data_IF_184355339745
#
_entry.id   IF_184355339745
#
_cell.length_a   1.000
_cell.length_b   1.000
_cell.length_c   1.000
_cell.angle_alpha   90.00
_cell.angle_beta   90.00
_cell.angle_gamma   90.00
#
_symmetry.space_group_name_H-M   'P 1'
#
loop_
_entity.id
_entity.type
_entity.pdbx_description
1 polymer ?
#
# COMPACT_ATOMS: atom_id res chain seq x y z
N UNK A 1 -15.13 -6.45 -16.70
CA UNK A 1 -14.44 -5.21 -15.90
C UNK A 1 -13.11 -5.94 -15.64
N UNK A 2 -11.94 -5.03 -16.28
CA UNK A 2 -10.70 -5.91 -16.48
C UNK A 2 -9.88 -5.25 -15.19
N UNK A 3 -9.41 -6.57 -14.37
CA UNK A 3 -8.67 -6.58 -13.11
C UNK A 3 -7.45 -6.25 -13.40
N UNK A 4 -6.46 -5.71 -14.34
CA UNK A 4 -5.68 -5.24 -14.76
C UNK A 4 -5.39 -3.78 -14.42
N UNK A 5 -6.31 -3.16 -13.96
CA UNK A 5 -6.07 -1.83 -13.90
C UNK A 5 -5.24 -1.28 -12.90
N UNK A 6 -3.74 -0.26 -13.77
CA UNK A 6 -2.99 -0.61 -12.66
C UNK A 6 -3.40 0.47 -11.89
N UNK A 7 -2.72 0.61 -10.03
CA UNK A 7 -3.13 1.22 -9.24
C UNK A 7 -2.31 2.84 -9.26
N UNK A 8 -1.18 2.70 -9.42
CA UNK A 8 0.07 4.09 -9.66
C UNK A 8 -0.97 4.43 -10.73
N UNK A 9 -0.92 4.36 -12.10
CA UNK A 9 -1.62 5.03 -13.19
C UNK A 9 -2.62 5.22 -12.93
N UNK A 10 -4.29 5.15 -12.39
CA UNK A 10 -4.60 5.77 -11.78
C UNK A 10 -4.53 6.96 -10.45
N UNK A 11 -3.79 6.74 -9.81
CA UNK A 11 -3.53 7.58 -8.63
C UNK A 11 -3.00 8.58 -9.21
N UNK A 12 -1.89 8.36 -10.35
CA UNK A 12 -1.38 9.77 -11.10
C UNK A 12 -2.17 10.73 -12.09
N UNK A 13 -2.79 10.07 -12.31
CA UNK A 13 -4.51 10.48 -13.37
C UNK A 13 -5.15 11.52 -12.33
N UNK A 14 -5.31 11.24 -10.73
CA UNK A 14 -6.33 11.86 -10.14
C UNK A 14 -5.34 12.97 -9.48
N UNK A 15 -4.16 12.97 -9.37
CA UNK A 15 -2.54 13.58 -8.74
C UNK A 15 -2.38 14.28 -9.93
N UNK A 16 -2.10 14.70 -11.21
CA UNK A 16 -1.49 15.16 -11.92
C UNK A 16 -0.58 15.75 -11.70
N UNK A 17 -0.72 17.26 -10.94
CA UNK A 17 0.68 18.14 -10.58
C UNK A 17 1.22 17.18 -9.16
N UNK A 18 1.80 16.09 -9.45
CA UNK A 18 2.36 15.26 -8.31
C UNK A 18 3.24 15.11 -8.97
N UNK A 19 4.52 15.49 -9.01
CA UNK A 19 5.64 14.51 -10.08
C UNK A 19 6.19 13.47 -9.48
N UNK A 20 5.72 12.55 -10.21
CA UNK A 20 6.14 10.81 -9.93
C UNK A 20 7.89 11.08 -9.87
N UNK A 21 8.33 10.38 -8.97
CA UNK A 21 9.71 10.23 -8.87
C UNK A 21 10.29 8.85 -9.58
N UNK A 22 11.43 8.25 -9.80
CA UNK A 22 12.59 7.63 -10.08
C UNK A 22 12.93 6.89 -8.71
N UNK A 23 12.76 5.61 -8.40
CA UNK A 23 13.22 5.05 -7.45
C UNK A 23 13.93 3.61 -7.69
N UNK A 24 15.17 3.65 -7.37
CA UNK A 24 15.91 2.10 -7.06
C UNK A 24 14.95 0.74 -5.89
N UNK A 25 15.12 0.31 -6.19
CA UNK A 25 14.74 -1.26 -5.66
C UNK A 25 15.18 -1.15 -3.56
N UNK A 26 16.74 -0.67 -3.98
CA UNK A 26 17.13 -0.31 -2.56
C UNK A 26 16.23 0.76 -1.73
N UNK A 27 16.43 1.57 -2.26
CA UNK A 27 15.53 2.81 -1.78
C UNK A 27 13.86 2.64 -1.40
N UNK A 28 13.49 2.24 -2.12
CA UNK A 28 11.97 1.63 -2.00
C UNK A 28 11.86 0.84 -0.44
N UNK A 29 12.82 -0.50 -0.45
CA UNK A 29 13.12 -1.48 0.41
C UNK A 29 13.70 -0.74 2.15
N UNK A 30 14.83 0.10 1.49
CA UNK A 30 14.95 1.08 3.24
C UNK A 30 13.85 2.04 3.04
N UNK A 31 13.19 2.92 2.49
CA UNK A 31 11.56 3.43 2.64
C UNK A 31 10.74 2.85 3.57
N UNK A 32 10.28 1.79 2.57
CA UNK A 32 9.46 0.60 3.40
C UNK A 32 9.68 0.41 4.68
N UNK A 33 11.11 -0.46 4.74
CA UNK A 33 11.61 -0.87 6.07
C UNK A 33 11.07 0.65 7.24
N UNK A 34 11.72 1.80 7.09
CA UNK A 34 11.53 2.82 7.37
C UNK A 34 10.26 3.48 8.00
N UNK A 35 9.13 3.48 7.20
CA UNK A 35 7.79 3.68 7.26
C UNK A 35 7.19 2.21 8.12
N UNK A 36 7.19 1.39 7.49
CA UNK A 36 7.02 0.33 9.05
C UNK A 36 7.40 0.25 10.92
N UNK A 37 8.88 0.45 10.54
CA UNK A 37 9.41 0.99 11.74
C UNK A 37 8.62 2.18 12.59
N UNK A 38 8.09 3.00 12.08
CA UNK A 38 7.70 4.12 12.33
C UNK A 38 5.73 3.42 12.67
N UNK A 39 5.50 2.48 12.15
CA UNK A 39 3.88 2.03 12.33
C UNK A 39 3.66 1.36 13.85
N UNK A 40 5.51 0.29 13.74
CA UNK A 40 5.65 -0.36 15.05
C UNK A 40 6.03 0.25 16.17
N UNK A 41 6.81 1.61 16.42
CA UNK A 41 7.15 2.31 17.03
C UNK A 41 5.56 3.57 17.71
N UNK A 42 4.62 3.53 16.81
CA UNK A 42 3.95 4.35 17.54
C UNK A 42 2.94 3.78 18.78
N UNK A 43 1.63 4.23 19.06
CA UNK A 43 1.07 3.59 19.69
C UNK A 43 -0.69 3.46 19.15
N UNK A 44 -0.59 3.99 18.05
CA UNK A 44 -1.73 3.87 17.06
C UNK A 44 -2.39 3.09 16.65
N UNK A 45 -3.97 2.89 15.99
CA UNK A 45 -3.88 1.81 15.41
C UNK A 45 -4.51 2.41 13.67
N UNK A 46 -3.02 1.95 13.16
CA UNK A 46 -3.77 2.46 11.68
C UNK A 46 -4.18 1.43 10.86
N UNK A 47 -4.84 1.92 9.68
CA UNK A 47 -4.87 1.28 8.60
C UNK A 47 -3.65 0.77 7.74
N UNK A 48 -3.16 -0.42 7.50
CA UNK A 48 -2.00 -0.66 7.00
C UNK A 48 -2.48 -1.59 5.48
N UNK A 49 -1.93 -1.22 4.05
CA UNK A 49 -1.99 -1.59 2.97
C UNK A 49 -0.71 -2.17 2.23
N UNK A 50 -0.18 -3.32 2.45
CA UNK A 50 0.75 -3.83 1.74
C UNK A 50 0.42 -4.41 0.26
N UNK A 51 1.71 -3.97 -0.93
CA UNK A 51 1.36 -5.14 -1.91
C UNK A 51 2.74 -5.40 -2.52
N UNK A 52 3.41 -6.70 -2.22
CA UNK A 52 4.31 -7.38 -2.74
C UNK A 52 4.11 -7.82 -4.37
N UNK A 53 4.99 -7.34 -4.90
CA UNK A 53 5.27 -8.08 -6.72
C UNK A 53 5.03 -9.50 -6.57
N UNK A 54 5.50 -10.15 -5.29
CA UNK A 54 6.32 -11.83 -5.07
C UNK A 54 6.09 -12.18 -3.74
N UNK A 55 5.50 -13.02 -3.53
CA UNK A 55 5.37 -13.86 -2.63
C UNK A 55 6.61 -14.26 -1.34
N UNK A 56 7.66 -14.47 -2.42
CA UNK A 56 9.14 -14.48 -1.55
C UNK A 56 9.50 -12.90 -1.04
N UNK A 57 8.98 -11.79 -1.93
CA UNK A 57 9.60 -10.30 -0.87
C UNK A 57 8.82 -10.15 0.48
N UNK A 58 7.32 -10.64 0.20
CA UNK A 58 6.66 -10.69 1.69
C UNK A 58 6.91 -11.76 2.60
N UNK A 59 7.52 -12.93 2.16
CA UNK A 59 8.25 -13.65 3.32
C UNK A 59 9.01 -13.49 3.99
N UNK A 60 10.02 -12.61 3.21
CA UNK A 60 11.56 -11.93 4.73
C UNK A 60 10.69 -10.99 5.11
N UNK A 61 9.17 -10.27 4.99
CA UNK A 61 8.62 -9.54 6.03
C UNK A 61 7.89 -9.48 6.80
N UNK A 62 7.21 -10.95 6.78
CA UNK A 62 5.77 -11.74 7.20
C UNK A 62 6.13 -11.65 8.47
N UNK A 63 7.09 -11.52 9.42
CA UNK A 63 7.45 -11.08 11.04
C UNK A 63 7.20 -10.03 11.19
N UNK A 64 7.23 -8.68 10.19
CA UNK A 64 6.71 -7.51 10.37
C UNK A 64 5.52 -7.07 10.73
N UNK A 65 4.72 -8.01 9.76
CA UNK A 65 3.31 -7.59 9.53
C UNK A 65 2.24 -8.49 10.67
N UNK A 66 3.17 -9.34 10.90
CA UNK A 66 2.36 -9.72 12.00
C UNK A 66 2.33 -9.14 13.34
N UNK A 67 3.29 -8.19 13.71
CA UNK A 67 3.52 -7.31 14.84
C UNK A 67 2.73 -6.20 14.54
N UNK A 68 2.80 -5.59 13.25
CA UNK A 68 2.30 -4.53 12.88
C UNK A 68 0.36 -5.27 13.08
N UNK A 69 0.07 -6.32 12.55
CA UNK A 69 -1.24 -6.67 12.97
C UNK A 69 -1.84 -7.13 14.20
N UNK A 70 -0.54 -6.88 15.40
CA UNK A 70 -0.76 -6.98 17.18
C UNK A 70 -1.21 -5.69 17.47
N UNK A 71 -1.13 -4.92 16.53
CA UNK A 71 -1.95 -3.11 16.91
C UNK A 71 -3.08 -2.27 16.15
N UNK A 72 -3.29 -3.13 15.38
CA UNK A 72 -4.54 -2.64 14.41
C UNK A 72 -5.29 -4.62 13.68
N UNK A 73 -6.39 -4.65 13.42
CA UNK A 73 -7.71 -5.34 12.47
C UNK A 73 -6.98 -5.31 11.70
N UNK A 74 -6.65 -3.59 10.87
CA UNK A 74 -6.56 -3.35 9.59
C UNK A 74 -5.30 -3.20 8.41
N UNK A 75 -5.27 -4.10 8.97
CA UNK A 75 -4.06 -4.89 8.13
C UNK A 75 -4.05 -6.01 6.56
N UNK A 76 -3.72 -5.49 5.54
CA UNK A 76 -3.90 -5.89 4.47
C UNK A 76 -2.93 -6.33 3.64
N UNK A 77 -2.30 -7.41 3.45
CA UNK A 77 -1.53 -7.75 2.92
C UNK A 77 -1.86 -8.55 1.37
N UNK A 78 -1.30 -8.06 0.31
CA UNK A 78 -1.32 -8.54 -1.24
C UNK A 78 -0.04 -8.96 -1.64
N UNK A 79 -0.12 -10.27 -2.33
CA UNK A 79 1.34 -11.00 -3.23
C UNK A 79 0.31 -11.95 -4.00
N UNK A 80 1.74 -11.73 -5.25
CA UNK A 80 1.16 -13.06 -6.32
C UNK A 80 1.98 -14.13 -6.04
N UNK A 81 1.18 -15.41 -5.36
CA UNK A 81 1.27 -16.30 -5.09
C UNK A 81 2.19 -17.17 -5.96
N UNK A 82 3.44 -17.67 -5.44
CA UNK A 82 4.95 -18.69 -5.68
C UNK A 82 4.83 -19.94 -5.35
N UNK A 83 4.05 -20.13 -4.15
CA UNK A 83 4.15 -21.62 -3.36
C UNK A 83 2.71 -21.99 -2.63
N UNK A 84 2.80 -21.14 -1.30
CA UNK A 84 1.85 -21.29 -0.55
C UNK A 84 0.62 -20.09 -0.17
N UNK A 85 1.34 -19.10 -0.49
CA UNK A 85 0.33 -17.72 -0.30
C UNK A 85 -0.88 -17.79 -0.95
N UNK A 86 -1.81 -17.96 -0.18
CA UNK A 86 -3.26 -17.72 -0.46
C UNK A 86 -4.18 -16.70 0.78
N UNK A 87 -5.57 -16.66 -0.17
CA UNK A 87 -6.39 -15.83 0.75
C UNK A 87 -6.48 -16.86 2.27
N UNK A 88 -6.56 -15.78 3.11
CA UNK A 88 -6.80 -16.15 4.65
C UNK A 88 -6.92 -14.71 4.86
N UNK A 89 -7.93 -14.96 6.66
CA UNK A 89 -8.37 -14.54 7.19
C UNK A 89 -7.69 -14.48 8.56
N UNK A 90 -6.47 -14.89 8.89
CA UNK A 90 -5.88 -15.75 9.91
C UNK A 90 -5.49 -14.07 11.12
N UNK A 91 -4.21 -13.81 11.29
CA UNK A 91 -3.58 -12.47 12.07
C UNK A 91 -4.09 -11.04 11.00
N UNK A 92 -3.98 -11.43 10.31
CA UNK A 92 -4.63 -10.13 9.06
C UNK A 92 -4.85 -10.77 7.60
N UNK A 93 -5.15 -9.66 6.78
CA UNK A 93 -5.73 -10.24 5.53
C UNK A 93 -4.97 -10.92 4.53
N UNK A 94 -4.78 -11.74 4.29
CA UNK A 94 -3.83 -12.05 3.06
C UNK A 94 -4.96 -12.00 1.81
N UNK A 95 -4.37 -11.32 0.36
CA UNK A 95 -4.95 -11.46 -0.52
C UNK A 95 -3.75 -12.09 -1.90
N UNK A 96 -3.99 -13.32 -2.53
CA UNK A 96 -3.18 -13.69 -3.82
C UNK A 96 -4.12 -13.25 -4.61
N UNK A 97 -3.39 -12.57 -5.43
CA UNK A 97 -3.81 -11.72 -6.88
C UNK A 97 -3.31 -12.73 -7.43
N UNK A 98 -3.67 -12.58 -9.01
CA UNK A 98 -3.60 -13.40 -10.27
C UNK A 98 -2.20 -12.52 -10.78
N UNK A 99 -0.91 -13.06 -10.97
CA UNK A 99 0.58 -13.18 -11.58
C UNK A 99 0.14 -11.97 -12.91
N UNK A 100 -0.96 -12.17 -13.56
CA UNK A 100 -1.27 -11.16 -14.64
C UNK A 100 -1.43 -9.77 -14.29
N UNK A 101 -1.90 -9.87 -13.23
CA UNK A 101 -2.38 -8.60 -12.24
C UNK A 101 -1.35 -7.24 -12.34
N UNK A 102 -1.35 -6.51 -12.36
CA UNK A 102 -0.63 -5.00 -12.86
C UNK A 102 -0.40 -4.53 -11.59
N UNK A 103 -0.75 -5.61 -10.41
CA UNK A 103 -0.08 -5.65 -8.78
C UNK A 103 1.39 -6.33 -8.80
N UNK A 104 1.72 -7.12 -9.85
CA UNK A 104 2.89 -7.72 -10.23
C UNK A 104 4.14 -6.92 -10.08
N UNK A 105 3.52 -5.90 -11.30
CA UNK A 105 4.32 -4.76 -11.36
C UNK A 105 4.74 -3.80 -10.34
N UNK A 106 3.29 -3.78 -9.10
CA UNK A 106 3.49 -2.46 -8.60
C UNK A 106 3.57 -3.16 -6.91
N UNK A 107 4.51 -1.90 -6.42
CA UNK A 107 4.77 -1.79 -4.76
C UNK A 107 4.14 -0.82 -4.29
N UNK A 108 3.40 -1.27 -3.27
CA UNK A 108 2.56 -0.48 -2.38
C UNK A 108 2.91 -0.07 -1.06
N UNK A 109 2.51 0.69 -0.27
CA UNK A 109 2.73 0.70 1.21
C UNK A 109 1.80 2.04 1.35
N UNK A 110 0.91 1.60 2.07
CA UNK A 110 -0.42 2.46 2.29
C UNK A 110 -0.18 2.45 3.87
N UNK A 111 -0.11 3.71 4.79
CA UNK A 111 -0.40 3.62 5.94
C UNK A 111 -1.14 5.29 6.58
N UNK A 112 -2.15 4.75 7.31
CA UNK A 112 -3.40 5.97 7.71
C UNK A 112 -3.54 5.70 9.12
N UNK A 113 -2.70 6.63 9.82
CA UNK A 113 -3.07 7.39 11.06
C UNK A 113 -3.76 8.12 11.75
N UNK A 114 -4.08 8.07 12.30
CA UNK A 114 -4.78 9.31 12.87
C UNK A 114 -3.82 10.91 12.85
N UNK A 115 -2.80 10.71 13.25
CA UNK A 115 -1.87 11.77 13.07
C UNK A 115 -0.85 12.13 12.27
N UNK A 116 -0.90 10.80 11.34
CA UNK A 116 -0.22 10.69 9.98
C UNK A 116 -0.22 9.59 9.00
N UNK A 117 0.07 10.22 7.89
CA UNK A 117 -0.09 9.31 6.44
C UNK A 117 0.48 9.14 5.78
N UNK A 118 0.96 7.73 5.23
CA UNK A 118 2.08 7.74 4.29
C UNK A 118 1.28 7.01 3.03
N UNK A 119 2.13 6.89 2.23
CA UNK A 119 1.70 6.99 0.90
C UNK A 119 2.69 6.51 -0.13
N UNK A 120 3.40 5.58 -0.49
CA UNK A 120 4.29 4.75 -1.23
C UNK A 120 3.69 3.79 -2.10
N UNK A 121 3.60 4.57 -3.36
CA UNK A 121 3.20 3.32 -4.41
C UNK A 121 4.01 3.97 -5.73
N UNK A 122 4.49 2.77 -6.30
CA UNK A 122 5.30 2.80 -7.42
C UNK A 122 5.26 1.39 -8.30
N UNK A 123 5.47 1.75 -9.57
CA UNK A 123 5.28 1.03 -10.38
C UNK A 123 6.69 0.79 -11.28
N UNK A 124 6.78 -0.57 -11.68
CA UNK A 124 8.20 -1.09 -11.73
C UNK A 124 8.13 -0.72 -13.99
N UNK A 125 9.30 0.25 -13.94
CA UNK A 125 10.01 0.64 -15.58
C UNK A 125 11.02 -0.19 -16.11
N UNK A 126 10.29 -1.41 -17.04
CA UNK A 126 10.68 -1.95 -17.89
C UNK A 126 11.90 -1.02 -18.57
N UNK A 127 12.93 -0.62 -18.35
CA UNK A 127 14.13 0.35 -18.95
C UNK A 127 14.68 -0.86 -19.36
N UNK A 128 14.28 -1.79 -20.41
CA UNK A 128 14.90 -2.36 -21.61
C UNK A 128 15.88 -1.64 -22.16
N UNK A 129 17.31 -2.04 -21.89
CA UNK A 129 18.55 -1.28 -22.86
C UNK A 129 18.05 -2.09 -24.45
N UNK A 130 18.03 -0.94 -25.18
CA UNK A 130 18.30 -1.93 -26.56
C UNK A 130 19.14 -2.37 -26.85
N UNK A 131 18.49 -3.63 -27.22
CA UNK A 131 19.33 -4.89 -27.92
C UNK A 131 20.42 -5.60 -27.04
N UNK A 132 20.38 -5.69 -25.60
CA UNK A 132 21.49 -6.62 -24.99
C UNK A 132 20.52 -7.81 -24.31
N UNK A 133 20.24 -9.17 -24.52
CA UNK A 133 20.07 -10.06 -23.44
C UNK A 133 20.63 -10.26 -22.44
N UNK A 134 19.95 -9.44 -21.28
CA UNK A 134 20.88 -9.65 -19.85
C UNK A 134 20.46 -10.98 -19.17
N UNK A 135 21.70 -11.53 -18.49
CA UNK A 135 21.60 -12.35 -17.74
C UNK A 135 21.69 -12.30 -16.94
N UNK A 136 20.58 -12.45 -15.65
CA UNK A 136 20.80 -13.22 -14.19
C UNK A 136 21.62 -12.18 -13.33
N UNK A 137 21.95 -10.87 -13.64
CA UNK A 137 22.19 -10.23 -12.41
C UNK A 137 21.39 -8.59 -12.37
N UNK A 138 20.01 -9.01 -12.17
CA UNK A 138 19.51 -7.58 -13.18
C UNK A 138 18.21 -7.18 -11.73
N UNK A 139 18.52 -7.66 -10.52
CA UNK A 139 17.41 -7.32 -9.38
C UNK A 139 17.55 -5.70 -8.80
N UNK A 140 19.29 -5.22 -8.83
CA UNK A 140 19.50 -3.94 -8.33
C UNK A 140 19.46 -2.89 -9.94
N UNK A 141 19.40 -3.15 -10.81
CA UNK A 141 18.68 -2.15 -11.74
C UNK A 141 17.36 -1.54 -11.61
N UNK A 142 16.68 -2.51 -11.28
CA UNK A 142 15.24 -2.23 -11.53
C UNK A 142 15.16 -0.73 -10.99
N UNK A 143 14.34 -0.25 -11.69
CA UNK A 143 13.90 1.07 -11.94
C UNK A 143 13.13 1.21 -11.57
N UNK A 144 12.06 2.10 -10.32
CA UNK A 144 10.43 2.27 -10.02
C UNK A 144 10.21 4.25 -10.03
N UNK A 145 8.89 3.95 -10.65
CA UNK A 145 8.41 5.53 -10.78
C UNK A 145 7.00 5.23 -10.07
N UNK A 146 7.07 6.46 -9.57
CA UNK A 146 5.60 6.25 -8.68
C UNK A 146 5.73 8.10 -7.59
N UNK A 147 4.84 7.85 -6.51
CA UNK A 147 4.72 8.74 -5.35
C UNK A 147 4.88 8.57 -4.26
N UNK A 148 5.89 9.24 -3.21
CA UNK A 148 5.64 8.73 -2.03
C UNK A 148 5.76 10.27 -1.41
N UNK A 149 4.59 10.03 -0.42
CA UNK A 149 4.02 11.33 0.19
C UNK A 149 4.01 10.79 1.46
N UNK A 150 3.45 12.14 2.34
CA UNK A 150 2.66 12.00 3.56
C UNK A 150 1.40 12.87 3.48
N UNK A 151 1.04 13.31 2.32
CA UNK A 151 -0.46 13.59 1.86
C UNK A 151 -1.35 12.66 2.36
N UNK A 152 -1.83 13.42 3.05
CA UNK A 152 -3.50 12.36 3.68
C UNK A 152 -4.54 12.19 2.57
N UNK A 153 -4.74 13.00 2.04
CA UNK A 153 -6.00 13.20 0.55
C UNK A 153 -5.25 11.81 -0.54
N UNK A 154 -4.30 12.06 -0.80
CA UNK A 154 -3.40 10.98 -1.78
C UNK A 154 -3.49 9.84 -0.66
N UNK A 155 -3.10 9.46 -0.18
CA UNK A 155 -3.04 8.40 0.72
C UNK A 155 -4.70 7.55 1.17
N UNK A 156 -5.80 8.54 1.20
CA UNK A 156 -6.92 7.93 1.28
C UNK A 156 -7.57 7.33 0.07
N UNK A 157 -7.05 8.19 -1.26
CA UNK A 157 -7.13 8.07 -2.31
C UNK A 157 -6.60 6.66 -2.74
N UNK A 158 -5.21 6.21 -2.35
CA UNK A 158 -4.76 5.44 -3.08
C UNK A 158 -5.21 4.40 -2.08
N UNK A 159 -5.44 4.30 -0.79
CA UNK A 159 -6.20 3.15 0.20
C UNK A 159 -7.30 2.70 -0.24
N UNK A 160 -8.22 3.88 -0.63
CA UNK A 160 -9.26 3.78 -1.49
C UNK A 160 -9.47 2.68 -2.94
N UNK A 161 -8.62 2.85 -3.42
CA UNK A 161 -8.58 2.23 -4.61
C UNK A 161 -7.92 1.01 -4.11
N UNK A 162 -7.03 0.63 -3.82
CA UNK A 162 -6.21 -0.38 -2.81
C UNK A 162 -7.25 -1.76 -2.38
N UNK A 163 -8.53 -1.03 -1.53
CA UNK A 163 -9.67 -1.49 -0.82
C UNK A 163 -10.35 -2.43 -2.11
N UNK A 164 -11.33 -1.22 -2.66
CA UNK A 164 -11.90 -1.27 -4.26
C UNK A 164 -11.02 -2.97 -4.93
N UNK A 165 -10.27 -2.62 -5.04
CA UNK A 165 -9.22 -3.88 -5.55
C UNK A 165 -9.31 -5.05 -4.76
N UNK A 166 -9.34 -5.08 -3.61
CA UNK A 166 -9.35 -6.36 -2.53
C UNK A 166 -10.40 -7.06 -2.50
N UNK A 167 -11.38 -6.06 -2.80
CA UNK A 167 -12.86 -6.72 -2.93
C UNK A 167 -13.12 -7.43 -4.04
N UNK A 168 -12.42 -7.17 -5.22
CA UNK A 168 -12.52 -7.61 -6.37
C UNK A 168 -11.93 -9.53 -6.43
N UNK A 169 -11.06 -9.66 -5.40
CA UNK A 169 -9.93 -10.80 -4.91
C UNK A 169 -10.86 -11.72 -3.40
N UNK A 170 -11.66 -10.51 -2.69
CA UNK A 170 -12.21 -11.42 -1.81
C UNK A 170 -13.17 -10.70 -1.10
N UNK A 171 -14.50 -10.66 -1.85
CA UNK A 171 -16.06 -10.31 -1.93
C UNK A 171 -16.21 -10.10 -0.30
N UNK A 172 -15.85 -10.98 0.41
CA UNK A 172 -16.28 -11.82 1.72
C UNK A 172 -15.96 -10.29 2.60
N UNK A 173 -14.92 -9.56 2.47
CA UNK A 173 -14.29 -8.44 2.96
C UNK A 173 -15.33 -7.41 3.05
N UNK A 174 -16.11 -7.26 2.76
CA UNK A 174 -16.99 -6.28 2.40
C UNK A 174 -17.17 -5.22 3.27
N UNK A 175 -17.64 -6.04 4.45
CA UNK A 175 -18.11 -5.41 5.61
C UNK A 175 -17.05 -4.97 6.25
N UNK A 176 -15.74 -5.79 6.92
CA UNK A 176 -14.25 -5.18 7.21
C UNK A 176 -13.62 -3.81 6.57
N UNK A 177 -13.99 -4.15 5.42
CA UNK A 177 -13.57 -2.75 4.36
C UNK A 177 -14.18 -1.68 4.62
N UNK A 178 -15.44 -1.38 4.64
CA UNK A 178 -16.70 -0.35 4.85
C UNK A 178 -16.47 -0.05 6.34
N UNK A 179 -15.80 -0.56 7.14
CA UNK A 179 -15.61 -0.23 8.24
C UNK A 179 -14.15 0.42 8.41
N UNK A 180 -13.08 -0.14 7.58
CA UNK A 180 -11.77 0.65 7.45
C UNK A 180 -11.92 1.83 6.68
N UNK A 181 -13.12 1.92 5.93
CA UNK A 181 -13.16 2.92 4.59
C UNK A 181 -13.79 4.25 5.88
N UNK A 182 -14.82 4.18 6.86
CA UNK A 182 -15.41 4.75 7.52
C UNK A 182 -14.57 5.44 8.77
N UNK A 183 -13.28 4.48 9.39
CA UNK A 183 -12.47 5.16 10.24
C UNK A 183 -11.60 5.75 9.47
N UNK A 184 -11.06 5.64 8.55
CA UNK A 184 -9.61 6.26 8.05
C UNK A 184 -9.91 6.66 7.05
N UNK A 185 -10.99 6.97 6.05
CA UNK A 185 -11.40 7.52 4.82
C UNK A 185 -11.78 8.71 4.63
N UNK A 186 -13.21 8.83 5.94
CA UNK A 186 -13.92 9.63 6.15
C UNK A 186 -12.88 11.09 6.08
N UNK A 187 -13.33 12.49 5.45
CA UNK A 187 -12.35 13.67 5.33
C UNK A 187 -12.90 14.23 7.25
N UNK A 188 -11.80 14.04 7.84
CA UNK A 188 -11.90 14.62 9.03
C UNK A 188 -12.78 15.59 9.19
N UNK A 189 -13.87 15.28 10.06
CA UNK A 189 -15.35 16.36 10.28
C UNK A 189 -14.16 17.25 10.89
N UNK A 190 -13.74 18.62 10.83
CA UNK A 190 -13.37 19.67 11.46
C UNK A 190 -13.45 19.75 12.62
N UNK A 191 -12.07 18.93 13.39
CA UNK A 191 -12.05 19.60 14.67
C UNK A 191 -11.37 20.78 14.87
N UNK A 192 -12.46 21.73 14.36
CA UNK A 192 -11.97 23.21 14.86
C UNK A 192 -13.32 23.66 15.52
N UNK A 193 -12.99 24.22 16.80
CA UNK A 193 -13.77 24.90 17.63
C UNK A 193 -14.71 24.71 17.87
N UNK A 194 -14.93 23.63 18.69
CA UNK A 194 -15.43 23.68 20.37
C UNK A 194 -14.60 24.62 21.08
N UNK A 195 -14.37 25.57 20.72
CA UNK A 195 -13.89 26.16 21.97
C UNK A 195 -13.93 28.11 21.82
N UNK A 196 -16.01 27.50 21.92
CA UNK A 196 -16.67 29.30 21.79
C UNK A 196 -17.69 29.03 22.76
N UNK A 197 -17.63 28.40 24.11
CA UNK A 197 -18.70 28.31 25.09
C UNK A 197 -17.89 28.74 26.48
N UNK A 198 -18.10 29.87 26.74
CA UNK A 198 -18.40 30.51 28.62
C UNK A 198 -17.20 30.08 29.20
N UNK A 199 -16.43 31.33 29.34
CA UNK A 199 -17.26 31.61 31.07
C UNK A 199 -16.55 32.97 31.18
N UNK A 200 -17.66 34.36 31.18
CA UNK A 200 -17.79 35.39 31.92
C UNK A 200 -16.75 36.76 31.62
#
# INVERSE_FOLDING_TARGET
MSISSSVVAQLLQLFPDRRAQMYFKSSLTALSHAMEDRVLAGEEAPLVIASFQQERFYRQEAHRYKRIAQKTDQVYVLAAPETEFTNSSGIYETIAFAPEDSLAQEWHLVVIASEYSICLICGEKNVAPEGKKVVTTLDANRRFEGIWTFDRQVAEKAANLLLEKILVYRPELKKKIAQAKKLYLQPALNKERSSDHQLD
#
